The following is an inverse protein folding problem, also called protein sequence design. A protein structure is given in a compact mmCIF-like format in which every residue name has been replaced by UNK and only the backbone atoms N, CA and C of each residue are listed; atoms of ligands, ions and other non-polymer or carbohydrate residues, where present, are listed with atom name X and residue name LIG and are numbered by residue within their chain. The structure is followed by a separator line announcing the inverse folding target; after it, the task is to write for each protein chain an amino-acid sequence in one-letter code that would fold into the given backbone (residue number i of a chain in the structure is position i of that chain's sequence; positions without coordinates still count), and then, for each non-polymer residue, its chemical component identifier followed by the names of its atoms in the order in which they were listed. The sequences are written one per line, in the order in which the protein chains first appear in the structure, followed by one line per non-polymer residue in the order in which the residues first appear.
data_IF_444743373895
#
_entry.id   IF_444743373895
#
_cell.length_a   1.000
_cell.length_b   1.000
_cell.length_c   1.000
_cell.angle_alpha   90.00
_cell.angle_beta   90.00
_cell.angle_gamma   90.00
#
_symmetry.space_group_name_H-M   'P 1'
#
loop_
_entity.id
_entity.type
_entity.pdbx_description
1 polymer ?
#
# COMPACT_ATOMS: atom_id res chain seq x y z
N UNK A 1 7.11 24.79 14.43
CA UNK A 1 6.77 24.03 13.24
C UNK A 1 5.11 23.64 13.08
N UNK A 2 4.82 24.48 11.94
CA UNK A 2 3.54 24.68 11.17
C UNK A 2 2.58 22.92 11.67
N UNK A 3 1.81 22.92 12.32
CA UNK A 3 0.85 21.75 12.63
C UNK A 3 0.03 21.85 11.81
N UNK A 4 -0.31 22.48 10.60
CA UNK A 4 -1.39 22.55 9.60
C UNK A 4 -1.13 22.36 8.37
N UNK A 5 0.26 22.09 7.94
CA UNK A 5 0.70 21.78 6.63
C UNK A 5 1.15 19.93 6.54
N UNK A 6 0.65 19.15 5.71
CA UNK A 6 1.33 17.96 4.88
C UNK A 6 2.79 18.39 4.21
N UNK A 7 3.58 17.56 4.80
CA UNK A 7 4.79 17.58 4.02
C UNK A 7 4.73 16.44 2.98
N UNK A 8 4.68 16.30 1.87
CA UNK A 8 5.18 15.48 0.98
C UNK A 8 6.34 15.08 0.59
N UNK A 9 7.27 15.36 1.10
CA UNK A 9 9.01 15.34 0.78
C UNK A 9 9.31 15.08 -0.64
N UNK A 10 8.88 15.82 -1.14
CA UNK A 10 8.95 15.49 -2.77
C UNK A 10 8.56 14.54 -3.63
N UNK A 11 7.36 13.82 -3.03
CA UNK A 11 6.89 12.24 -3.83
C UNK A 11 5.67 13.22 -4.86
N UNK A 12 4.88 11.92 -5.40
CA UNK A 12 4.38 12.37 -6.23
C UNK A 12 3.18 11.49 -5.38
N UNK A 13 1.92 11.81 -5.81
CA UNK A 13 0.58 11.48 -5.39
C UNK A 13 0.75 9.70 -5.56
N UNK A 14 0.39 8.49 -4.81
CA UNK A 14 0.95 7.46 -4.91
C UNK A 14 -0.94 6.34 -5.16
N UNK A 15 -1.54 6.19 -5.92
CA UNK A 15 -2.82 5.68 -6.02
C UNK A 15 -2.56 4.17 -5.39
N UNK A 16 -1.61 3.34 -5.55
CA UNK A 16 -0.90 2.43 -5.23
C UNK A 16 -0.57 2.28 -3.52
N UNK A 17 -0.39 3.31 -3.15
CA UNK A 17 -0.22 3.31 -1.24
C UNK A 17 -1.20 3.15 -0.68
N UNK A 18 -0.82 2.02 0.74
CA UNK A 18 -1.55 1.10 1.15
C UNK A 18 -2.64 2.30 2.03
N UNK A 19 -1.82 3.75 2.31
CA UNK A 19 -2.44 4.39 3.06
C UNK A 19 -4.00 5.13 1.90
N UNK A 20 -4.01 4.86 0.73
CA UNK A 20 -4.94 5.31 -0.43
C UNK A 20 -5.98 4.42 0.22
N UNK A 21 -7.41 5.21 0.55
CA UNK A 21 -9.26 4.97 0.81
C UNK A 21 -9.22 3.67 -0.58
N UNK A 22 -10.18 2.86 -0.63
CA UNK A 22 -10.67 2.06 -1.22
C UNK A 22 -11.90 3.28 -1.75
N UNK A 23 -12.10 3.28 -3.04
CA UNK A 23 -12.76 3.80 -3.96
C UNK A 23 -14.51 4.14 -3.50
N UNK A 24 -14.85 3.03 -2.86
CA UNK A 24 -16.60 3.09 -2.19
C UNK A 24 -16.86 3.54 -0.45
N UNK A 25 -15.13 3.81 -0.06
CA UNK A 25 -15.08 4.12 1.44
C UNK A 25 -15.75 4.86 1.76
N UNK A 26 -16.73 4.44 3.18
CA UNK A 26 -17.71 5.42 3.90
C UNK A 26 -18.99 5.97 2.81
N UNK A 27 -18.89 4.76 1.65
CA UNK A 27 -20.24 5.11 1.22
C UNK A 27 -21.53 4.98 1.59
N UNK A 28 -22.48 5.42 1.29
CA UNK A 28 -24.02 5.22 1.86
C UNK A 28 -24.88 4.75 1.03
N UNK A 29 -24.60 4.46 0.06
CA UNK A 29 -25.21 4.00 -1.24
C UNK A 29 -24.58 2.96 -2.32
N UNK A 30 -23.04 3.01 -1.65
CA UNK A 30 -22.28 1.73 -2.40
C UNK A 30 -21.79 2.30 -3.96
N UNK A 31 -21.61 3.27 -3.88
CA UNK A 31 -21.37 4.05 -5.23
C UNK A 31 -19.85 4.32 -4.73
N UNK A 32 -18.96 4.73 -5.58
CA UNK A 32 -18.06 5.16 -5.43
C UNK A 32 -17.48 6.80 -4.84
N UNK A 33 -16.73 6.65 -3.58
CA UNK A 33 -16.77 8.14 -3.17
C UNK A 33 -15.54 8.74 -3.55
N UNK A 34 -14.43 7.81 -3.96
CA UNK A 34 -13.29 7.85 -4.65
C UNK A 34 -12.88 8.02 -6.16
N UNK A 35 -12.79 8.65 -7.37
CA UNK A 35 -12.35 8.36 -8.30
C UNK A 35 -11.33 8.74 -8.99
N UNK A 36 -10.27 7.40 -9.26
CA UNK A 36 -9.07 7.93 -10.12
C UNK A 36 -9.28 8.38 -11.36
N UNK A 37 -8.59 9.95 -11.48
CA UNK A 37 -8.35 10.41 -12.56
C UNK A 37 -7.43 9.64 -14.20
N UNK A 38 -6.74 9.10 -13.29
CA UNK A 38 -5.85 8.04 -14.19
C UNK A 38 -6.47 7.01 -14.54
N UNK A 39 -6.48 6.60 -16.14
CA UNK A 39 -7.21 5.78 -16.34
C UNK A 39 -6.84 3.98 -15.86
N UNK A 40 -7.88 3.05 -15.76
CA UNK A 40 -7.84 1.58 -15.41
C UNK A 40 -6.47 1.56 -14.29
N UNK A 41 -6.37 2.55 -12.94
CA UNK A 41 -5.72 2.48 -11.48
C UNK A 41 -6.61 1.61 -10.95
N UNK A 42 -6.30 1.31 -9.85
CA UNK A 42 -7.06 0.15 -8.65
C UNK A 42 -6.43 1.24 -7.37
N UNK A 43 -7.20 1.70 -6.97
CA UNK A 43 -6.76 2.22 -5.32
C UNK A 43 -7.62 1.03 -4.21
N UNK A 44 -6.69 1.06 -2.99
CA UNK A 44 -7.27 0.75 -1.81
C UNK A 44 -6.74 -0.15 -1.42
N UNK A 45 -5.37 -0.72 -2.22
CA UNK A 45 -4.62 -1.72 -1.75
C UNK A 45 -4.39 -2.43 -0.12
N UNK A 46 -4.68 -3.87 0.11
CA UNK A 46 -3.95 -3.47 2.03
C UNK A 46 -2.83 -4.84 2.10
N UNK A 47 -2.15 -4.84 1.06
CA UNK A 47 -1.30 -5.83 0.67
C UNK A 47 -0.27 -5.48 1.27
N UNK A 48 0.94 -4.46 0.79
CA UNK A 48 1.63 -4.23 0.44
C UNK A 48 2.30 -2.74 0.64
N UNK A 49 3.73 -2.24 1.28
CA UNK A 49 3.42 -0.74 1.32
C UNK A 49 4.42 -0.57 -0.17
N UNK A 50 3.56 0.21 -0.46
CA UNK A 50 4.34 0.77 -2.08
C UNK A 50 5.66 1.46 -2.12
N UNK A 51 6.28 1.43 -3.31
CA UNK A 51 7.89 2.47 -3.02
C UNK A 51 7.93 3.33 -2.57
N UNK A 52 6.69 4.31 -2.97
CA UNK A 52 6.70 5.68 -2.61
C UNK A 52 6.35 5.43 -0.57
N UNK A 53 5.58 4.54 -0.13
CA UNK A 53 5.50 4.67 1.04
C UNK A 53 6.59 4.02 1.84
N UNK A 54 7.74 3.68 1.42
CA UNK A 54 8.85 2.94 1.93
C UNK A 54 9.28 4.27 1.67
N UNK A 55 9.78 4.96 0.81
CA UNK A 55 11.08 6.26 0.69
C UNK A 55 10.02 7.27 1.23
N UNK A 56 8.83 7.83 1.89
CA UNK A 56 8.31 8.80 2.75
C UNK A 56 9.06 8.52 3.60
N UNK A 57 8.50 7.28 4.66
CA UNK A 57 9.44 6.73 5.70
C UNK A 57 10.44 6.85 5.87
N UNK A 58 11.50 6.51 5.17
CA UNK A 58 12.65 6.29 4.91
C UNK A 58 13.12 7.55 5.22
N UNK A 59 12.78 8.73 4.60
CA UNK A 59 12.92 9.81 4.43
C UNK A 59 13.13 10.39 5.70
N UNK A 60 11.79 10.86 6.14
CA UNK A 60 10.84 11.30 7.52
C UNK A 60 12.12 10.99 8.74
N UNK A 61 12.21 9.27 8.29
CA UNK A 61 12.96 9.29 9.43
C UNK A 61 14.44 8.70 9.71
N UNK A 62 14.98 9.71 8.61
CA UNK A 62 16.73 10.10 8.07
C UNK A 62 17.28 8.67 8.10
N UNK A 63 16.64 7.40 7.29
CA UNK A 63 16.85 5.94 7.96
C UNK A 63 18.20 6.05 6.61
N UNK A 64 19.31 5.73 6.94
CA UNK A 64 20.87 6.00 6.51
C UNK A 64 21.20 4.20 6.17
N UNK A 65 20.23 3.66 5.49
CA UNK A 65 20.40 1.79 4.86
C UNK A 65 21.36 0.86 5.81
N UNK A 66 21.45 1.22 6.90
CA UNK A 66 22.66 -0.07 7.75
C UNK A 66 21.46 -0.61 8.29
N UNK A 67 20.05 -0.85 7.95
CA UNK A 67 19.36 -2.03 8.53
C UNK A 67 19.99 -3.33 7.83
N UNK A 68 20.35 -4.13 8.49
CA UNK A 68 20.80 -5.66 8.25
C UNK A 68 20.08 -6.04 7.34
N UNK A 69 20.09 -6.24 5.90
CA UNK A 69 19.80 -7.12 5.08
C UNK A 69 19.14 -8.54 5.32
N UNK A 70 17.82 -8.29 5.98
CA UNK A 70 17.27 -9.19 6.12
C UNK A 70 17.58 -10.63 4.74
N UNK A 71 18.07 -11.50 5.02
CA UNK A 71 18.19 -12.30 4.33
C UNK A 71 16.89 -12.29 3.22
N UNK A 72 17.21 -12.29 1.51
CA UNK A 72 15.87 -12.45 0.65
C UNK A 72 14.77 -13.46 1.49
N UNK A 73 13.82 -12.95 1.51
CA UNK A 73 12.52 -14.08 1.57
C UNK A 73 12.89 -14.44 0.28
N UNK A 74 12.92 -15.58 0.02
CA UNK A 74 12.92 -16.62 -1.28
C UNK A 74 11.18 -16.97 -0.92
N UNK A 75 10.65 -16.38 -1.41
CA UNK A 75 9.36 -16.65 -1.45
C UNK A 75 9.34 -17.49 -2.72
N UNK A 76 9.26 -19.53 -1.78
CA UNK A 76 9.14 -20.23 -2.61
C UNK A 76 6.82 -20.00 -3.10
N UNK A 77 7.04 -18.89 -4.38
CA UNK A 77 5.75 -18.96 -5.02
C UNK A 77 5.85 -20.36 -6.06
N UNK A 78 6.12 -21.30 -5.39
CA UNK A 78 5.36 -22.34 -6.66
C UNK A 78 4.33 -23.01 -6.75
N UNK A 79 4.02 -22.54 -7.94
CA UNK A 79 2.32 -22.85 -8.41
C UNK A 79 2.54 -24.18 -7.74
N UNK A 80 1.78 -24.52 -6.73
CA UNK A 80 1.04 -26.32 -6.94
C UNK A 80 -0.15 -25.87 -6.84
N UNK A 81 -0.76 -26.15 -7.54
CA UNK A 81 -2.63 -26.95 -7.50
C UNK A 81 -2.05 -27.81 -6.61
N UNK A 82 -3.11 -28.25 -5.55
CA UNK A 82 -3.06 -29.48 -4.42
C UNK A 82 -4.59 -29.26 -4.04
N UNK A 83 -5.47 -29.71 -4.66
CA UNK A 83 -6.75 -30.08 -3.54
C UNK A 83 -6.19 -29.78 -2.28
N UNK A 84 -7.73 -28.96 -1.80
CA UNK A 84 -8.24 -29.74 0.00
C UNK A 84 -7.63 -29.87 1.40
N UNK A 85 -7.65 -29.46 2.48
CA UNK A 85 -8.92 -28.37 2.97
C UNK A 85 -7.89 -28.02 4.25
N UNK A 86 -8.63 -27.22 4.73
CA UNK A 86 -8.97 -26.70 6.07
C UNK A 86 -9.33 -25.87 6.08
N UNK A 87 -9.86 -24.69 7.25
CA UNK A 87 -11.32 -24.07 6.76
C UNK A 87 -11.89 -22.58 6.88
N UNK A 88 -12.34 -22.27 6.30
CA UNK A 88 -12.91 -20.61 5.95
C UNK A 88 -13.27 -19.70 7.43
N UNK A 89 -12.90 -18.64 7.87
CA UNK A 89 -13.79 -17.82 8.20
C UNK A 89 -13.93 -16.46 7.73
N UNK A 90 -15.38 -16.60 7.49
CA UNK A 90 -15.58 -15.93 6.21
C UNK A 90 -15.56 -15.06 5.42
#
# INVERSE_FOLDING_TARGET
MDNTRVDTQNTLYDYTSLMHYKSDEFSKNGLPTIEALQPNVKIGQRLYLSATDIQEIQLYYNCTGSGSTLPPITTAITTTTSKNSFPVEV
#
